data_IF_314712296238
#
_entry.id   IF_314712296238
#
_cell.length_a   1.000
_cell.length_b   1.000
_cell.length_c   1.000
_cell.angle_alpha   90.00
_cell.angle_beta   90.00
_cell.angle_gamma   90.00
#
_symmetry.space_group_name_H-M   'P 1'
#
loop_
_entity.id
_entity.type
_entity.pdbx_description
1 polymer ?
#
# COMPACT_ATOMS: atom_id res chain seq x y z
N UNK A 1 -9.26 -29.11 11.43
CA UNK A 1 -9.75 -28.42 10.53
C UNK A 1 -9.26 -27.21 10.39
N UNK A 2 -8.55 -26.86 9.91
CA UNK A 2 -7.84 -24.81 10.37
C UNK A 2 -6.92 -24.78 9.01
N UNK A 3 -6.39 -24.99 8.06
CA UNK A 3 -5.91 -24.93 7.00
C UNK A 3 -6.50 -23.65 6.44
N UNK A 4 -7.61 -22.62 6.38
CA UNK A 4 -8.14 -21.82 5.86
C UNK A 4 -7.74 -20.26 5.96
N UNK A 5 -7.46 -20.09 7.34
CA UNK A 5 -6.99 -19.07 8.00
C UNK A 5 -5.61 -17.88 7.21
N UNK A 6 -5.02 -18.98 6.76
CA UNK A 6 -3.88 -18.75 6.17
C UNK A 6 -3.85 -18.35 4.73
N UNK A 7 -5.39 -18.63 4.27
CA UNK A 7 -5.16 -18.70 2.53
C UNK A 7 -5.35 -17.28 1.36
N UNK A 8 -5.53 -16.30 2.00
CA UNK A 8 -5.51 -15.43 1.74
C UNK A 8 -4.28 -14.38 1.74
N UNK A 9 -3.83 -14.23 -0.02
CA UNK A 9 -2.70 -13.30 0.18
C UNK A 9 -3.26 -11.93 1.35
N UNK A 10 -1.61 -11.04 1.64
CA UNK A 10 -1.62 -10.07 2.17
C UNK A 10 -2.65 -8.85 1.52
N UNK A 11 -2.25 -9.11 -0.08
CA UNK A 11 -3.44 -7.74 -0.97
C UNK A 11 -4.79 -8.61 -1.10
N UNK A 12 -5.23 -9.42 -1.18
CA UNK A 12 -6.90 -10.27 -0.98
C UNK A 12 -6.99 -9.32 0.34
N UNK A 13 -6.56 -9.74 1.05
CA UNK A 13 -6.82 -9.12 2.68
C UNK A 13 -6.79 -8.01 2.91
N UNK A 14 -6.22 -7.13 2.62
CA UNK A 14 -6.23 -5.67 2.15
C UNK A 14 -7.37 -5.12 1.51
N UNK A 15 -7.81 -5.86 0.38
CA UNK A 15 -9.06 -5.01 -0.31
C UNK A 15 -9.91 -5.48 0.41
N UNK A 16 -10.35 -6.88 0.61
CA UNK A 16 -11.22 -7.37 1.87
C UNK A 16 -11.80 -6.06 3.09
N UNK A 17 -10.68 -5.75 3.70
CA UNK A 17 -10.51 -5.13 4.68
C UNK A 17 -10.94 -3.55 3.87
N UNK A 18 -10.59 -3.15 3.06
CA UNK A 18 -10.66 -1.94 2.49
C UNK A 18 -12.37 -1.94 1.70
N UNK A 19 -12.92 -2.42 1.15
CA UNK A 19 -13.91 -2.64 0.67
C UNK A 19 -15.42 -3.12 2.11
N UNK A 20 -14.85 -3.39 2.96
CA UNK A 20 -15.76 -3.91 4.00
C UNK A 20 -15.88 -2.70 5.38
N UNK A 21 -14.95 -2.16 5.63
CA UNK A 21 -14.09 -0.87 6.33
C UNK A 21 -15.58 0.07 6.56
N UNK A 22 -15.13 1.05 7.60
CA UNK A 22 -16.40 2.36 7.37
C UNK A 22 -15.64 3.10 6.65
N UNK A 23 -16.70 3.79 5.09
CA UNK A 23 -16.05 4.79 4.24
C UNK A 23 -15.04 5.68 4.67
N UNK A 24 -15.19 6.46 5.97
CA UNK A 24 -14.57 7.36 6.31
C UNK A 24 -13.30 7.13 6.84
N UNK A 25 -13.03 6.19 7.45
CA UNK A 25 -11.73 5.60 7.70
C UNK A 25 -11.08 5.32 6.47
N UNK A 26 -11.49 4.31 5.84
CA UNK A 26 -11.13 4.16 4.41
C UNK A 26 -10.45 5.79 3.42
N UNK A 27 -11.14 6.52 3.49
CA UNK A 27 -11.16 7.64 2.91
C UNK A 27 -9.82 8.98 3.59
N UNK A 28 -9.83 9.01 4.75
CA UNK A 28 -8.89 9.27 5.67
C UNK A 28 -7.43 8.68 5.48
N UNK A 29 -7.68 7.70 5.44
CA UNK A 29 -5.92 6.45 5.27
C UNK A 29 -5.97 6.35 4.27
N UNK A 30 -6.70 6.84 3.01
CA UNK A 30 -6.25 6.41 1.23
C UNK A 30 -5.70 8.55 1.20
N UNK A 31 -6.44 9.47 1.91
CA UNK A 31 -5.68 10.81 1.73
C UNK A 31 -4.40 10.87 2.51
N UNK A 32 -3.85 10.33 3.25
CA UNK A 32 -2.95 10.58 3.67
C UNK A 32 -1.63 9.58 3.19
N UNK A 33 -1.91 8.63 2.58
CA UNK A 33 -1.36 7.41 1.80
C UNK A 33 -0.95 8.34 0.53
N UNK A 34 -1.72 9.12 0.16
CA UNK A 34 -1.90 10.05 -1.57
C UNK A 34 -0.98 11.32 -1.20
N UNK A 35 -1.10 11.82 0.01
CA UNK A 35 -0.02 12.92 0.65
C UNK A 35 1.06 12.66 0.51
N UNK A 36 1.48 11.29 1.64
CA UNK A 36 2.96 10.78 1.41
C UNK A 36 3.74 10.73 -0.20
N UNK A 37 2.76 9.49 -1.04
CA UNK A 37 2.77 9.37 -2.51
C UNK A 37 3.02 10.86 -2.69
N UNK A 38 2.56 12.24 -3.06
CA UNK A 38 2.76 12.92 -3.54
C UNK A 38 4.26 14.09 -3.14
N UNK A 39 4.25 13.44 -1.95
CA UNK A 39 5.80 14.53 -1.28
C UNK A 39 6.77 13.89 -2.02
N UNK A 40 6.77 12.24 -1.44
CA UNK A 40 8.12 11.27 -2.33
C UNK A 40 7.78 11.77 -3.98
N UNK A 41 7.11 11.86 -4.62
CA UNK A 41 7.26 12.43 -6.22
C UNK A 41 7.60 12.95 -6.24
N UNK A 42 7.60 14.48 -5.48
CA UNK A 42 8.07 15.65 -5.77
C UNK A 42 9.20 16.01 -5.36
N UNK A 43 9.79 15.17 -4.30
CA UNK A 43 11.00 14.95 -3.88
C UNK A 43 11.91 14.08 -4.82
N UNK A 44 11.49 13.09 -5.28
CA UNK A 44 12.20 12.60 -6.27
C UNK A 44 12.56 13.46 -7.61
N UNK A 45 11.40 14.01 -8.03
CA UNK A 45 11.70 14.99 -9.35
C UNK A 45 12.44 15.48 -8.99
N UNK A 46 12.49 16.88 -7.76
CA UNK A 46 13.01 17.56 -7.54
C UNK A 46 15.22 17.48 -7.58
N UNK A 47 15.16 15.75 -7.19
CA UNK A 47 16.35 15.15 -7.13
C UNK A 47 16.92 15.05 -8.37
N UNK A 48 16.30 14.82 -9.61
CA UNK A 48 16.51 14.00 -11.11
C UNK A 48 15.92 12.96 -10.84
N UNK A 49 15.73 12.28 -10.14
CA UNK A 49 14.57 11.01 -10.48
C UNK A 49 13.07 11.37 -10.88
N UNK A 50 13.05 11.25 -11.90
CA UNK A 50 12.17 11.45 -13.15
C UNK A 50 11.13 10.27 -13.23
N UNK A 51 9.98 10.12 -14.00
CA UNK A 51 8.87 9.15 -14.04
C UNK A 51 9.77 7.68 -15.00
N UNK A 52 10.83 8.29 -15.57
CA UNK A 52 11.64 7.20 -16.19
C UNK A 52 12.58 6.51 -15.82
N UNK A 53 13.35 7.37 -14.51
CA UNK A 53 13.97 6.37 -13.47
C UNK A 53 12.68 5.72 -12.72
N UNK A 54 11.91 5.80 -12.08
CA UNK A 54 11.05 5.24 -11.44
C UNK A 54 10.83 4.19 -12.15
N UNK A 55 10.10 4.06 -13.10
CA UNK A 55 9.57 2.78 -14.04
C UNK A 55 10.71 2.33 -14.37
N UNK A 56 11.79 2.77 -14.72
CA UNK A 56 13.07 1.50 -14.84
C UNK A 56 13.51 0.67 -13.19
N UNK A 57 13.23 1.64 -12.65
CA UNK A 57 13.54 0.77 -11.17
C UNK A 57 12.44 -0.30 -10.98
N UNK A 58 11.27 0.02 -11.25
CA UNK A 58 10.12 -0.93 -10.84
C UNK A 58 10.36 -2.05 -11.76
N UNK A 59 10.51 -1.80 -13.24
CA UNK A 59 10.30 -2.98 -14.00
C UNK A 59 12.15 -3.95 -13.84
N UNK A 60 13.08 -3.05 -13.21
CA UNK A 60 14.30 -4.14 -12.85
C UNK A 60 14.07 -5.03 -11.68
N UNK A 61 13.45 -4.58 -10.47
CA UNK A 61 13.45 -4.88 -9.21
C UNK A 61 11.56 -5.22 -9.12
N UNK A 62 10.94 -5.89 -9.50
CA UNK A 62 9.71 -6.49 -9.32
C UNK A 62 9.77 -7.12 -8.22
N UNK A 63 10.58 -8.32 -7.56
CA UNK A 63 10.53 -9.36 -6.48
C UNK A 63 10.73 -8.02 -5.45
N UNK A 64 11.71 -7.78 -5.47
CA UNK A 64 11.76 -6.60 -4.48
C UNK A 64 10.12 -5.73 -3.94
N UNK A 65 10.00 -5.20 -5.59
CA UNK A 65 8.38 -4.14 -5.40
C UNK A 65 7.20 -5.06 -4.89
N UNK A 66 7.30 -6.18 -5.57
CA UNK A 66 6.13 -7.07 -4.90
C UNK A 66 6.51 -7.77 -3.52
N UNK A 67 7.64 -7.88 -2.72
CA UNK A 67 8.03 -8.18 -1.45
C UNK A 67 7.01 -7.14 -0.63
N UNK A 68 7.32 -5.61 -1.07
CA UNK A 68 7.27 -4.10 -0.15
C UNK A 68 6.05 -4.12 -0.68
N UNK A 69 5.29 -3.94 -1.65
CA UNK A 69 4.03 -4.05 -1.53
C UNK A 69 3.22 -4.86 -0.61
N UNK A 70 3.78 -6.26 0.04
CA UNK A 70 2.68 -6.79 0.67
C UNK A 70 2.83 -6.05 2.14
N UNK A 71 4.17 -5.46 2.39
CA UNK A 71 4.03 -5.00 3.86
C UNK A 71 3.41 -3.42 3.61
N UNK A 72 3.26 -2.99 2.82
CA UNK A 72 2.24 -1.59 2.47
C UNK A 72 0.81 -2.27 2.51
N UNK A 73 0.50 -3.69 2.18
CA UNK A 73 -1.13 -3.83 2.10
C UNK A 73 -1.32 -4.76 3.91
N UNK A 74 -0.10 -4.57 4.25
CA UNK A 74 -0.02 -5.16 6.03
C UNK A 74 -0.35 -4.42 6.72
N UNK A 75 0.57 -3.20 6.66
CA UNK A 75 0.12 -2.09 7.34
C UNK A 75 -0.90 -1.08 7.60
N UNK A 76 -1.40 -0.83 6.06
CA UNK A 76 -2.51 -0.31 5.84
C UNK A 76 -3.67 -0.80 6.09
N UNK A 77 -4.16 -1.76 5.94
CA UNK A 77 -5.03 -2.73 6.88
C UNK A 77 -4.70 -2.76 8.08
N UNK A 78 -3.67 -2.79 9.06
CA UNK A 78 -3.75 -2.17 10.34
C UNK A 78 -3.70 -0.70 10.78
N UNK A 79 -3.45 -0.01 9.81
CA UNK A 79 -4.00 1.98 10.10
C UNK A 79 -5.54 1.77 10.07
N UNK A 80 -6.43 1.45 9.01
CA UNK A 80 -7.58 0.98 8.41
C UNK A 80 -8.49 0.59 10.28
N UNK A 81 -7.46 -0.59 10.32
CA UNK A 81 -8.60 -1.58 11.42
C UNK A 81 -8.74 -0.61 12.96
N UNK A 82 -7.04 0.00 13.29
CA UNK A 82 -7.10 0.54 14.30
C UNK A 82 -7.81 2.10 14.58
N UNK A 83 -8.13 2.12 13.91
CA UNK A 83 -9.38 3.41 14.21
C UNK A 83 -10.61 3.23 14.48
N UNK A 84 -10.91 2.14 14.11
CA UNK A 84 -12.10 1.20 15.06
C UNK A 84 -12.10 0.91 16.25
N UNK A 85 -11.20 0.98 16.89
CA UNK A 85 -10.66 0.53 18.51
C UNK A 85 -10.98 2.17 19.30
#
# INVERSE_FOLDING_TARGET
MDYDIFSQSPREKFFEILFNANKNLVENELEKTFEKFIAMSEFCEKNGFDEIAQNSFISQNQTLVNERLNDIYIGLSGDILSQNE
#
